data_IF_888617260083
#
_entry.id   IF_888617260083
#
_cell.length_a   1.000
_cell.length_b   1.000
_cell.length_c   1.000
_cell.angle_alpha   90.00
_cell.angle_beta   90.00
_cell.angle_gamma   90.00
#
_symmetry.space_group_name_H-M   'P 1'
#
loop_
_entity.id
_entity.type
_entity.pdbx_description
1 polymer ?
#
# COMPACT_ATOMS: atom_id res chain seq x y z
N UNK A 1 27.06 5.22 -12.52
CA UNK A 1 25.63 4.97 -11.55
C UNK A 1 25.68 3.44 -11.10
N UNK A 2 25.64 3.81 -9.51
CA UNK A 2 25.53 2.27 -8.92
C UNK A 2 24.15 1.70 -9.45
N UNK A 3 24.00 0.44 -9.79
CA UNK A 3 22.84 -0.82 -9.66
C UNK A 3 22.08 -0.24 -8.59
N UNK A 4 21.44 -0.12 -8.48
CA UNK A 4 20.42 -0.04 -7.39
C UNK A 4 19.78 -1.59 -7.13
N UNK A 5 19.87 -1.75 -5.89
CA UNK A 5 19.53 -3.60 -5.89
C UNK A 5 18.37 -3.65 -5.86
N UNK A 6 17.43 -3.57 -6.83
CA UNK A 6 15.93 -4.04 -6.75
C UNK A 6 15.47 -5.83 -6.44
N UNK A 7 14.90 -5.69 -4.75
CA UNK A 7 14.71 -6.96 -4.54
C UNK A 7 12.90 -7.21 -4.55
N UNK A 8 12.84 -8.35 -5.03
CA UNK A 8 11.30 -8.61 -4.75
C UNK A 8 10.57 -9.85 -3.80
N UNK A 9 10.10 -9.77 -2.99
CA UNK A 9 9.41 -10.57 -2.13
C UNK A 9 7.69 -10.72 -1.87
N UNK A 10 7.49 -11.81 -1.95
CA UNK A 10 6.04 -12.39 -1.98
C UNK A 10 5.59 -11.53 -0.10
N UNK A 11 4.36 -10.77 -0.23
CA UNK A 11 4.05 -10.45 1.10
C UNK A 11 2.56 -11.22 1.76
N UNK A 12 2.34 -12.19 2.52
CA UNK A 12 1.19 -12.21 2.47
C UNK A 12 0.52 -11.11 3.89
N UNK A 13 -0.72 -11.14 3.52
CA UNK A 13 -2.35 -9.83 3.63
C UNK A 13 -2.84 -10.91 4.65
N UNK A 14 -4.14 -10.20 4.96
CA UNK A 14 -5.33 -11.08 5.17
C UNK A 14 -6.24 -11.29 3.84
N UNK A 15 -6.15 -10.16 3.13
CA UNK A 15 -6.69 -10.67 1.84
C UNK A 15 -5.79 -11.08 0.10
N UNK A 16 -4.70 -12.17 1.14
CA UNK A 16 -3.78 -12.89 0.20
C UNK A 16 -2.41 -12.39 0.10
N UNK A 17 -1.90 -13.20 -1.12
CA UNK A 17 -0.86 -13.09 -1.37
C UNK A 17 0.33 -11.75 -2.64
N UNK A 18 0.70 -10.74 -2.18
CA UNK A 18 1.12 -9.99 -3.29
C UNK A 18 2.55 -10.04 -3.51
N UNK A 19 2.89 -9.28 -4.39
CA UNK A 19 4.22 -9.08 -5.03
C UNK A 19 4.74 -7.95 -4.47
N UNK A 20 5.51 -7.79 -3.46
CA UNK A 20 6.30 -6.15 -3.13
C UNK A 20 7.66 -6.32 -4.18
N UNK A 21 8.14 -4.71 -4.60
CA UNK A 21 9.49 -4.55 -4.77
C UNK A 21 9.74 -3.80 -3.60
N UNK A 22 10.89 -3.54 -3.82
CA UNK A 22 11.80 -3.58 -2.33
C UNK A 22 12.84 -2.64 -3.21
N UNK A 23 13.40 -1.15 -2.83
CA UNK A 23 14.30 -0.93 -3.25
C UNK A 23 14.83 0.16 -2.44
N UNK A 24 16.63 0.12 -2.34
CA UNK A 24 17.42 1.00 -1.53
C UNK A 24 17.02 2.37 -1.60
N UNK A 25 16.05 3.28 -0.99
CA UNK A 25 16.15 4.25 -0.56
C UNK A 25 17.21 5.52 -0.06
N UNK A 26 18.17 6.14 -0.88
CA UNK A 26 19.06 6.39 -0.93
C UNK A 26 19.21 8.06 -0.15
N UNK A 27 18.26 8.79 -0.28
CA UNK A 27 17.85 10.16 0.42
C UNK A 27 18.02 9.67 1.79
N UNK A 28 17.01 9.36 2.65
CA UNK A 28 16.48 9.19 3.84
C UNK A 28 17.24 7.44 4.51
N UNK A 29 17.75 7.16 3.70
CA UNK A 29 18.25 5.50 3.82
C UNK A 29 16.77 4.51 3.97
N UNK A 30 16.97 3.64 4.42
CA UNK A 30 15.96 2.21 4.28
C UNK A 30 15.88 1.60 3.01
N UNK A 31 13.97 1.20 2.64
CA UNK A 31 13.62 0.58 1.32
C UNK A 31 12.94 1.42 1.21
N UNK A 32 11.95 1.89 -0.16
CA UNK A 32 11.00 2.12 0.03
C UNK A 32 10.64 0.44 -1.01
N UNK A 33 9.33 0.28 -0.41
CA UNK A 33 8.46 -0.49 -0.84
C UNK A 33 7.26 -0.35 -1.87
N UNK A 34 6.69 -1.02 -3.07
CA UNK A 34 5.76 -0.73 -3.61
C UNK A 34 5.15 -1.83 -4.38
N UNK A 35 3.42 -2.44 -4.29
CA UNK A 35 2.91 -3.28 -4.78
C UNK A 35 2.19 -3.22 -6.13
N UNK A 36 2.78 -3.37 -7.22
CA UNK A 36 2.37 -3.06 -8.78
C UNK A 36 0.31 -3.50 -8.99
N UNK A 37 0.07 -4.83 -8.28
CA UNK A 37 -1.34 -5.14 -8.12
C UNK A 37 -2.35 -4.19 -7.32
N UNK A 38 -1.36 -3.17 -6.23
CA UNK A 38 -2.98 -2.46 -5.51
C UNK A 38 -2.23 -0.95 -5.97
N UNK A 39 -3.02 -0.23 -6.06
CA UNK A 39 -2.78 1.09 -6.82
C UNK A 39 -2.66 1.74 -5.57
N UNK A 40 -1.77 2.71 -5.35
CA UNK A 40 -1.39 3.74 -4.26
C UNK A 40 -0.89 2.53 -3.34
N UNK A 41 -0.71 1.45 -3.53
CA UNK A 41 0.44 0.66 -2.19
C UNK A 41 1.79 1.41 -2.66
N UNK A 42 2.16 1.79 -1.73
CA UNK A 42 3.87 2.67 -1.64
C UNK A 42 4.14 3.09 -0.21
N UNK A 43 5.29 2.69 0.44
CA UNK A 43 5.28 2.64 1.77
C UNK A 43 6.80 2.88 1.71
N UNK A 44 7.66 2.98 3.10
CA UNK A 44 9.10 3.08 3.13
C UNK A 44 9.12 2.37 4.44
N UNK A 45 10.26 1.79 4.93
CA UNK A 45 10.81 1.19 6.20
C UNK A 45 12.52 1.87 6.31
N UNK A 46 12.80 2.05 7.67
CA UNK A 46 14.49 1.78 8.38
C UNK A 46 15.39 0.29 7.70
N UNK A 47 14.77 -0.78 7.23
CA UNK A 47 14.91 -2.21 7.09
C UNK A 47 14.00 -2.53 6.06
N UNK A 48 14.51 -3.91 5.66
CA UNK A 48 13.37 -4.54 4.97
C UNK A 48 12.64 -5.29 5.67
N UNK A 49 12.75 -5.19 7.15
CA UNK A 49 11.69 -6.13 8.35
C UNK A 49 10.34 -5.19 8.25
N UNK A 50 10.90 -4.02 8.07
CA UNK A 50 10.21 -3.09 8.80
C UNK A 50 9.31 -2.36 7.83
N UNK A 51 9.78 -2.54 6.21
CA UNK A 51 9.16 -2.08 5.00
C UNK A 51 8.03 -3.09 4.88
N UNK A 52 8.83 -4.67 4.97
CA UNK A 52 7.49 -5.46 4.67
C UNK A 52 6.36 -5.12 5.76
N UNK A 53 6.39 -5.17 6.59
CA UNK A 53 5.76 -4.90 8.30
C UNK A 53 4.54 -3.53 7.10
N UNK A 54 5.25 -2.36 7.15
CA UNK A 54 4.69 -1.31 6.23
C UNK A 54 3.66 -1.45 5.81
N UNK A 55 4.02 -2.10 4.63
CA UNK A 55 3.59 -2.11 2.63
C UNK A 55 2.04 -3.13 3.26
N UNK A 56 1.90 -4.18 4.01
CA UNK A 56 1.08 -4.74 4.44
C UNK A 56 -0.27 -3.98 5.10
N UNK A 57 0.39 -3.29 6.35
CA UNK A 57 -0.74 -2.41 6.72
C UNK A 57 -1.03 -1.67 5.39
N UNK A 58 -0.30 -0.68 4.61
CA UNK A 58 -1.06 -0.55 3.21
C UNK A 58 -1.60 -1.24 2.54
N UNK A 59 -1.33 -2.16 1.87
CA UNK A 59 -2.20 -3.24 1.16
C UNK A 59 -3.53 -3.07 1.95
N UNK A 60 -3.43 -3.65 3.30
CA UNK A 60 -4.55 -3.55 3.59
C UNK A 60 -5.97 -3.13 3.71
N UNK A 61 -5.28 -1.53 4.43
CA UNK A 61 -6.07 -0.13 4.45
C UNK A 61 -6.26 0.15 3.03
N UNK A 62 -5.41 -0.38 1.49
CA UNK A 62 -5.79 0.50 0.02
C UNK A 62 -7.04 -0.61 -0.20
N UNK A 63 -7.19 -1.78 0.25
CA UNK A 63 -8.41 -2.93 -0.09
C UNK A 63 -9.22 -2.22 0.45
N UNK A 64 -9.28 -2.18 2.14
CA UNK A 64 -10.37 -1.76 2.75
C UNK A 64 -11.39 -0.39 2.74
N UNK A 65 -10.11 0.83 2.46
CA UNK A 65 -10.39 2.18 1.66
C UNK A 65 -11.51 1.85 0.64
N UNK A 66 -11.00 1.64 -0.42
CA UNK A 66 -11.65 0.91 -1.94
C UNK A 66 -13.10 0.13 -1.78
N UNK A 67 -13.33 -0.85 -0.81
CA UNK A 67 -14.52 -1.70 -0.36
C UNK A 67 -15.40 -0.32 0.13
N UNK A 68 -15.14 0.41 1.25
CA UNK A 68 -15.89 1.34 1.51
C UNK A 68 -16.37 2.40 0.82
N UNK A 69 -15.13 3.01 0.25
CA UNK A 69 -15.78 3.72 -1.32
C UNK A 69 -16.93 3.59 -1.78
N UNK A 70 -16.54 2.31 -2.89
CA UNK A 70 -17.10 1.64 -3.29
C UNK A 70 -19.23 1.67 -2.45
N UNK A 71 -18.99 1.16 -1.16
CA UNK A 71 -20.46 0.77 -0.22
C UNK A 71 -20.87 2.49 -0.61
N UNK A 72 -20.14 3.65 -0.01
CA UNK A 72 -20.52 4.71 -0.36
C UNK A 72 -21.19 5.06 -1.40
N UNK A 73 -20.42 4.78 -2.21
CA UNK A 73 -21.14 5.65 -3.64
C UNK A 73 -22.26 4.74 -4.23
N UNK A 74 -22.80 3.14 -3.78
CA UNK A 74 -23.39 2.80 -3.62
C UNK A 74 -24.64 2.76 -2.69
N UNK A 75 -24.69 4.03 -1.78
CA UNK A 75 -25.35 4.54 -0.80
C UNK A 75 -25.57 3.00 0.35
N UNK A 76 -25.09 1.99 0.35
CA UNK A 76 -24.84 1.01 1.42
C UNK A 76 -24.27 1.55 3.09
N UNK A 77 -23.49 2.52 3.28
CA UNK A 77 -22.85 2.94 3.90
C UNK A 77 -22.80 4.52 3.72
N UNK A 78 -22.68 5.63 4.87
CA UNK A 78 -22.79 6.72 4.83
C UNK A 78 -21.26 7.22 5.80
N UNK A 79 -20.50 7.78 5.37
CA UNK A 79 -19.15 8.43 6.25
C UNK A 79 -19.68 9.38 6.93
N UNK A 80 -19.65 8.75 8.40
CA UNK A 80 -19.89 9.96 9.45
C UNK A 80 -18.95 11.31 9.94
N UNK A 81 -18.29 11.36 9.27
CA UNK A 81 -16.91 12.23 9.37
C UNK A 81 -17.02 13.46 8.57
N UNK A 82 -17.85 13.61 7.71
CA UNK A 82 -18.55 14.70 7.09
C UNK A 82 -17.76 15.03 6.09
N UNK A 83 -16.93 14.04 5.02
CA UNK A 83 -16.08 14.15 4.11
C UNK A 83 -16.54 14.85 2.89
N UNK A 84 -16.19 15.71 2.56
CA UNK A 84 -16.67 16.90 1.58
C UNK A 84 -16.52 16.04 0.02
N UNK A 85 -15.66 14.88 -0.33
CA UNK A 85 -15.48 14.27 -1.31
C UNK A 85 -15.08 12.31 -0.69
N UNK A 86 -15.73 11.70 -1.55
CA UNK A 86 -14.87 10.64 -1.44
C UNK A 86 -13.93 10.20 -2.24
N UNK A 87 -13.02 9.52 -2.18
CA UNK A 87 -12.20 8.81 -2.98
C UNK A 87 -12.56 7.92 -3.94
N UNK A 88 -11.92 8.24 -5.17
CA UNK A 88 -12.21 6.87 -6.31
C UNK A 88 -11.15 6.29 -6.76
N UNK A 89 -11.29 5.33 -6.23
CA UNK A 89 -10.34 4.29 -7.04
C UNK A 89 -10.61 4.10 -8.40
N UNK A 90 -8.93 3.80 -9.71
CA UNK A 90 -9.37 3.93 -10.98
C UNK A 90 -8.45 2.60 -11.65
#
# INVERSE_FOLDING_TARGET
>A
MARLSTKMAIVKTQYGSFKAVFEIETDMGGYVVTVPKVQGAVSWGKNLVHAKKMIIECIEGMIEARVIAEAIQNGNVRFTARAGKVPVFV
#
